data_IF_422901205738
#
_entry.id   IF_422901205738
#
_cell.length_a   1.000
_cell.length_b   1.000
_cell.length_c   1.000
_cell.angle_alpha   90.00
_cell.angle_beta   90.00
_cell.angle_gamma   90.00
#
_symmetry.space_group_name_H-M   'P 1'
#
loop_
_entity.id
_entity.type
_entity.pdbx_description
1 polymer ?
#
# COMPACT_ATOMS: atom_id res chain seq x y z
N UNK A 1 -22.39 4.90 0.27
CA UNK A 1 -20.98 5.06 0.28
C UNK A 1 -20.29 4.41 -1.50
N UNK A 2 -19.87 5.04 -2.32
CA UNK A 2 -19.78 5.14 -3.86
C UNK A 2 -18.43 3.69 -3.24
N UNK A 3 -18.09 2.56 -3.79
CA UNK A 3 -17.28 1.58 -3.93
C UNK A 3 -16.37 1.67 -5.58
N UNK A 4 -15.18 2.13 -5.14
CA UNK A 4 -14.46 2.72 -6.04
C UNK A 4 -13.08 1.20 -6.37
N UNK A 5 -13.42 0.35 -5.58
CA UNK A 5 -12.91 -0.90 -6.44
C UNK A 5 -13.35 -1.99 -5.82
N UNK A 6 -13.96 -3.33 -6.98
CA UNK A 6 -14.69 -4.23 -6.66
C UNK A 6 -14.02 -5.27 -7.18
N UNK A 7 -14.33 -6.13 -6.75
CA UNK A 7 -13.84 -8.13 -7.40
C UNK A 7 -15.14 -8.82 -6.97
N UNK A 8 -15.26 -9.18 -8.01
CA UNK A 8 -16.27 -10.44 -8.08
C UNK A 8 -16.09 -11.73 -8.60
N UNK A 9 -15.87 -12.72 -7.62
CA UNK A 9 -15.62 -14.12 -8.39
C UNK A 9 -14.34 -14.31 -9.21
N UNK A 10 -13.26 -13.43 -8.65
CA UNK A 10 -11.84 -13.22 -9.40
C UNK A 10 -11.24 -14.89 -9.21
N UNK A 11 -10.38 -15.06 -10.63
CA UNK A 11 -9.63 -16.04 -10.25
C UNK A 11 -8.63 -15.57 -11.23
N UNK A 12 -6.80 -16.44 -10.62
CA UNK A 12 -6.56 -15.80 -11.72
C UNK A 12 -4.95 -17.22 -11.28
N UNK A 13 -4.43 -17.64 -12.29
CA UNK A 13 -3.50 -19.04 -12.90
C UNK A 13 -2.53 -18.17 -13.24
N UNK A 14 -1.47 -18.47 -12.98
CA UNK A 14 -0.17 -18.39 -13.98
C UNK A 14 0.41 -19.79 -14.43
N UNK A 15 1.06 -19.48 -15.44
CA UNK A 15 1.47 -21.12 -16.24
C UNK A 15 3.39 -20.78 -17.06
N UNK A 16 3.87 -22.24 -16.40
CA UNK A 16 4.99 -22.33 -16.71
C UNK A 16 4.90 -23.57 -17.49
N UNK A 17 6.60 -23.81 -17.79
CA UNK A 17 7.08 -25.37 -18.33
C UNK A 17 7.16 -26.03 -17.52
N UNK A 18 6.56 -25.67 -15.93
CA UNK A 18 6.54 -27.02 -14.72
C UNK A 18 5.28 -26.99 -14.62
N UNK A 19 3.91 -26.45 -15.22
CA UNK A 19 2.50 -26.67 -15.26
C UNK A 19 1.57 -25.30 -14.86
N UNK A 20 0.45 -25.49 -14.60
CA UNK A 20 -0.49 -24.21 -13.86
C UNK A 20 -0.05 -24.20 -12.57
N UNK A 21 -0.33 -22.67 -12.26
CA UNK A 21 -0.12 -22.25 -11.03
C UNK A 21 -1.04 -21.79 -10.37
N UNK A 22 -2.35 -22.48 -9.82
CA UNK A 22 -3.57 -21.51 -9.42
C UNK A 22 -3.38 -20.60 -7.72
N UNK A 23 -3.40 -19.21 -8.27
CA UNK A 23 -2.57 -17.98 -7.45
C UNK A 23 -4.18 -17.56 -6.51
N UNK A 24 -4.80 -17.33 -7.33
CA UNK A 24 -5.82 -16.67 -6.82
C UNK A 24 -7.10 -17.56 -7.04
N UNK A 25 -8.35 -17.89 -6.35
CA UNK A 25 -9.41 -18.84 -6.06
C UNK A 25 -10.99 -17.95 -5.52
N UNK A 26 -11.69 -17.24 -6.65
CA UNK A 26 -13.22 -16.85 -5.83
C UNK A 26 -12.69 -15.77 -5.39
N UNK A 27 -12.15 -14.69 -5.30
CA UNK A 27 -12.23 -13.47 -4.94
C UNK A 27 -13.01 -12.45 -4.54
N UNK A 28 -13.20 -12.46 -3.59
CA UNK A 28 -14.37 -11.10 -3.69
C UNK A 28 -14.45 -10.04 -2.62
N UNK A 29 -14.68 -8.95 -3.05
CA UNK A 29 -14.65 -7.62 -2.20
C UNK A 29 -14.82 -6.64 -2.62
N UNK A 30 -15.16 -5.71 -1.55
CA UNK A 30 -15.41 -4.15 -2.61
C UNK A 30 -14.63 -3.25 -1.14
N UNK A 31 -13.77 -2.32 -2.02
CA UNK A 31 -13.28 -0.93 -1.20
C UNK A 31 -14.19 0.57 -1.50
N UNK A 32 -14.14 0.97 -0.34
CA UNK A 32 -15.18 2.49 -0.55
C UNK A 32 -14.31 3.89 -0.92
N UNK A 33 -14.29 4.64 -1.79
CA UNK A 33 -13.57 5.89 -1.80
C UNK A 33 -13.17 6.51 -0.35
N UNK A 34 -12.07 6.74 -0.16
CA UNK A 34 -11.33 7.21 0.55
C UNK A 34 -10.56 6.40 1.71
N UNK A 35 -11.13 5.33 1.81
CA UNK A 35 -10.70 4.19 2.55
C UNK A 35 -9.51 3.48 2.45
N UNK A 36 -8.26 3.26 3.59
CA UNK A 36 -7.51 2.65 3.76
C UNK A 36 -7.45 1.08 4.19
N UNK A 37 -7.64 0.25 3.21
CA UNK A 37 -7.52 -1.21 3.69
C UNK A 37 -5.96 -2.06 3.52
N UNK A 38 -5.70 -2.99 4.71
CA UNK A 38 -4.76 -3.37 4.60
C UNK A 38 -4.94 -4.87 4.00
N UNK A 39 -3.87 -5.54 3.03
CA UNK A 39 -4.17 -6.93 2.37
C UNK A 39 -2.80 -7.76 3.03
N UNK A 40 -3.46 -8.75 3.94
CA UNK A 40 -2.13 -9.48 4.52
C UNK A 40 -2.66 -11.08 4.02
N UNK A 41 -1.42 -11.90 4.39
CA UNK A 41 -1.46 -13.14 4.05
C UNK A 41 -0.10 -13.63 3.97
N UNK A 42 0.52 -15.15 3.77
CA UNK A 42 1.82 -15.70 3.91
C UNK A 42 2.43 -15.49 2.72
N UNK A 43 3.53 -15.45 2.62
CA UNK A 43 4.50 -14.99 1.73
C UNK A 43 4.35 -16.01 -0.03
N UNK A 44 3.94 -15.54 -0.89
CA UNK A 44 3.76 -15.99 -2.11
C UNK A 44 1.90 -16.07 -2.58
N UNK A 45 1.31 -15.73 -1.57
CA UNK A 45 -0.48 -16.21 -1.47
C UNK A 45 -0.93 -15.04 -2.70
N UNK A 46 -0.32 -14.52 -3.10
CA UNK A 46 -0.57 -13.51 -4.60
C UNK A 46 -1.57 -12.27 -4.35
N UNK A 47 -0.56 -11.63 -3.11
CA UNK A 47 -0.95 -10.13 -2.68
C UNK A 47 -0.56 -8.91 -3.51
N UNK A 48 0.88 -9.69 -4.18
CA UNK A 48 1.07 -8.69 -5.70
C UNK A 48 0.29 -8.87 -6.82
N UNK A 49 -0.02 -9.81 -6.65
CA UNK A 49 -0.77 -10.26 -8.13
C UNK A 49 -1.90 -9.43 -7.43
N UNK A 50 -2.99 -9.39 -6.75
CA UNK A 50 -4.09 -8.64 -6.26
C UNK A 50 -3.25 -6.99 -7.07
N UNK A 51 -2.43 -6.24 -6.28
CA UNK A 51 -1.63 -5.19 -6.55
C UNK A 51 -1.87 -4.93 -8.23
N UNK A 52 -1.41 -5.86 -9.23
CA UNK A 52 -0.88 -5.73 -10.35
C UNK A 52 -2.65 -6.44 -10.87
N UNK A 53 -3.21 -7.51 -10.28
CA UNK A 53 -5.13 -6.68 -11.03
C UNK A 53 -5.70 -5.50 -11.40
N UNK A 54 -5.41 -4.66 -10.24
CA UNK A 54 -5.94 -3.79 -9.82
C UNK A 54 -5.41 -2.50 -10.35
N UNK A 55 -3.95 -2.63 -10.66
CA UNK A 55 -3.47 -1.75 -11.46
C UNK A 55 -3.44 -1.63 -12.94
N UNK A 56 -4.03 -3.27 -13.52
CA UNK A 56 -4.47 -3.03 -14.78
C UNK A 56 -3.07 -4.08 -15.73
N UNK A 57 -1.99 -4.10 -14.53
CA UNK A 57 -1.26 -4.83 -15.06
C UNK A 57 -0.82 -6.26 -15.75
N UNK A 58 -1.69 -6.92 -15.07
CA UNK A 58 -2.80 -8.25 -15.67
C UNK A 58 -3.71 -8.78 -15.82
N UNK A 59 -4.18 -9.30 -16.64
CA UNK A 59 -6.13 -9.53 -16.51
C UNK A 59 -6.70 -10.57 -15.37
N UNK A 60 -7.23 -10.42 -15.20
CA UNK A 60 -7.93 -12.00 -14.12
C UNK A 60 -8.37 -13.35 -15.47
N UNK A 61 -8.13 -14.54 -15.07
CA UNK A 61 -8.66 -15.52 -15.74
C UNK A 61 -10.19 -15.62 -15.95
N UNK A 62 -10.93 -15.34 -15.07
CA UNK A 62 -12.00 -15.23 -14.48
C UNK A 62 -12.86 -14.16 -13.58
N UNK A 63 -13.60 -14.00 -13.84
CA UNK A 63 -14.47 -12.85 -12.73
C UNK A 63 -14.72 -11.49 -13.46
N UNK A 64 -14.95 -10.43 -12.49
CA UNK A 64 -15.11 -9.23 -13.13
C UNK A 64 -14.14 -8.54 -11.73
N UNK A 65 -13.13 -7.01 -12.44
CA UNK A 65 -12.85 -6.30 -11.53
C UNK A 65 -13.33 -5.33 -12.26
N UNK A 66 -14.21 -4.48 -11.27
CA UNK A 66 -14.11 -2.64 -11.58
C UNK A 66 -13.19 -1.76 -10.89
N UNK A 67 -12.56 -0.97 -11.76
CA UNK A 67 -11.84 0.19 -10.64
C UNK A 67 -12.29 1.33 -11.19
N UNK A 68 -12.55 2.55 -10.12
CA UNK A 68 -13.19 3.56 -10.79
C UNK A 68 -12.18 4.42 -10.06
N UNK A 69 -11.30 5.23 -10.78
CA UNK A 69 -10.30 6.08 -10.74
C UNK A 69 -9.05 6.01 -11.55
N UNK A 70 -8.00 6.73 -11.41
CA UNK A 70 -6.36 6.71 -11.63
C UNK A 70 -5.73 5.99 -10.82
N UNK A 71 -5.12 5.18 -10.75
CA UNK A 71 -4.02 4.47 -9.88
C UNK A 71 -3.31 4.72 -9.29
N UNK A 72 -2.62 4.83 -8.69
CA UNK A 72 -1.14 5.07 -8.31
C UNK A 72 -0.35 3.75 -7.81
N UNK A 73 0.89 3.46 -8.46
CA UNK A 73 1.58 2.20 -7.80
C UNK A 73 2.88 2.52 -7.20
N UNK A 74 2.88 2.60 -5.71
CA UNK A 74 4.39 2.24 -5.25
C UNK A 74 4.70 0.61 -4.77
N UNK A 75 5.86 0.80 -5.56
CA UNK A 75 6.27 -0.17 -5.79
C UNK A 75 7.02 -1.00 -4.31
N UNK A 76 7.84 -2.00 -3.78
CA UNK A 76 7.76 -2.63 -2.62
C UNK A 76 9.29 -1.73 -2.10
N UNK A 77 10.29 -1.89 -3.49
CA UNK A 77 11.46 -0.83 -3.53
C UNK A 77 10.95 0.75 -3.83
N UNK A 78 11.94 1.53 -3.28
CA UNK A 78 11.69 3.10 -3.50
C UNK A 78 11.83 3.29 -5.54
N UNK A 79 12.61 2.14 -5.67
CA UNK A 79 13.13 2.69 -7.23
C UNK A 79 13.10 4.03 -7.62
N UNK A 80 14.17 4.73 -6.76
CA UNK A 80 14.47 6.09 -7.03
C UNK A 80 15.68 5.67 -7.84
N UNK A 81 15.64 6.88 -8.83
CA UNK A 81 16.63 6.94 -10.54
C UNK A 81 17.84 7.73 -9.47
N UNK A 82 19.13 7.12 -9.34
CA UNK A 82 19.95 7.58 -8.77
C UNK A 82 20.83 8.47 -9.24
N UNK A 83 20.48 8.54 -10.66
CA UNK A 83 21.42 9.73 -11.54
C UNK A 83 19.94 11.12 -11.32
N UNK A 84 19.10 10.93 -10.42
CA UNK A 84 18.14 12.37 -10.42
C UNK A 84 18.08 12.53 -9.22
N UNK A 85 18.01 13.91 -8.69
CA UNK A 85 17.47 14.39 -7.37
C UNK A 85 16.52 14.17 -7.10
N UNK A 86 16.08 14.37 -6.16
CA UNK A 86 14.47 14.33 -5.31
C UNK A 86 13.48 14.76 -6.42
N UNK A 87 13.45 16.62 -6.90
CA UNK A 87 13.10 17.08 -7.59
C UNK A 87 12.65 16.45 -9.32
N UNK A 88 13.89 15.99 -9.36
CA UNK A 88 13.90 14.89 -10.49
C UNK A 88 13.09 13.63 -10.87
N UNK A 89 13.08 12.80 -9.04
CA UNK A 89 12.44 11.71 -9.31
C UNK A 89 10.90 12.26 -9.05
N UNK A 90 10.56 13.12 -8.19
CA UNK A 90 8.89 13.22 -8.20
C UNK A 90 8.71 14.28 -9.32
N UNK A 91 9.21 14.43 -10.32
CA UNK A 91 8.58 15.22 -11.33
C UNK A 91 8.68 14.10 -12.62
N UNK A 92 9.31 12.97 -12.19
CA UNK A 92 9.31 12.03 -13.66
C UNK A 92 7.95 11.54 -13.96
N UNK A 93 6.79 11.68 -13.41
CA UNK A 93 5.64 11.29 -13.90
C UNK A 93 4.95 12.33 -15.25
N UNK A 94 5.19 13.49 -14.29
CA UNK A 94 4.69 14.38 -15.17
C UNK A 94 5.39 15.11 -15.96
N UNK A 95 6.68 14.55 -16.12
CA UNK A 95 7.62 14.61 -17.55
C UNK A 95 7.17 13.70 -18.50
N UNK A 96 6.94 12.91 -18.04
CA UNK A 96 6.49 11.82 -18.98
C UNK A 96 5.09 12.25 -19.55
N UNK A 97 4.62 12.36 -19.23
CA UNK A 97 2.85 12.55 -19.68
C UNK A 97 2.98 14.10 -19.66
N UNK A 98 3.94 14.71 -20.57
CA UNK A 98 4.27 15.90 -21.15
C UNK A 98 3.15 17.12 -20.25
N UNK A 99 3.38 17.14 -18.91
CA UNK A 99 2.33 18.01 -18.16
C UNK A 99 3.30 19.16 -17.75
N UNK A 100 2.53 20.32 -17.73
CA UNK A 100 3.74 21.53 -17.21
C UNK A 100 3.50 21.22 -15.90
N UNK A 101 4.68 21.66 -15.67
CA UNK A 101 5.13 21.47 -14.40
C UNK A 101 5.33 22.95 -13.20
N UNK A 102 4.92 23.17 -12.72
CA UNK A 102 4.69 24.58 -11.58
C UNK A 102 5.65 23.85 -10.43
N UNK A 103 6.82 24.66 -10.61
CA UNK A 103 8.00 24.68 -9.85
C UNK A 103 7.80 25.17 -8.08
N UNK A 104 7.02 26.08 -8.09
CA UNK A 104 6.65 26.81 -6.70
C UNK A 104 5.40 25.69 -6.41
N UNK A 105 4.95 25.07 -7.06
CA UNK A 105 3.59 23.61 -6.66
C UNK A 105 4.63 22.30 -5.80
N UNK A 106 5.57 22.12 -6.59
CA UNK A 106 6.82 20.92 -6.29
C UNK A 106 7.27 21.67 -4.85
N UNK A 107 7.60 22.76 -4.81
CA UNK A 107 8.17 23.66 -3.54
C UNK A 107 7.05 22.96 -2.41
N UNK A 108 6.05 24.02 -2.65
CA UNK A 108 5.80 24.06 -1.62
C UNK A 108 4.77 22.44 -1.12
N UNK A 109 4.82 21.21 -2.16
CA UNK A 109 4.38 20.11 -2.00
C UNK A 109 5.69 19.12 -0.91
N UNK A 110 7.10 19.77 -1.33
CA UNK A 110 8.00 19.38 -0.52
C UNK A 110 8.14 19.73 0.95
N UNK A 111 7.75 21.11 0.89
CA UNK A 111 8.03 21.83 1.96
C UNK A 111 6.69 21.11 3.00
N UNK A 112 5.70 21.01 2.84
CA UNK A 112 4.66 20.10 3.25
C UNK A 112 5.23 18.70 3.79
N UNK A 113 6.09 17.90 3.42
CA UNK A 113 6.22 16.77 3.85
C UNK A 113 7.64 16.35 4.21
N UNK A 114 8.54 17.83 4.56
CA UNK A 114 10.07 18.10 4.96
C UNK A 114 10.84 17.65 4.42
N UNK A 115 10.95 17.77 2.89
CA UNK A 115 11.66 17.15 1.85
C UNK A 115 12.11 18.72 1.14
N UNK A 116 11.85 19.86 1.56
CA UNK A 116 12.06 21.18 0.70
C UNK A 116 13.76 21.32 0.52
N UNK A 117 14.17 20.96 2.16
CA UNK A 117 15.96 21.09 1.83
C UNK A 117 16.83 20.04 1.12
N UNK A 118 16.43 18.54 0.77
CA UNK A 118 16.95 17.78 0.24
C UNK A 118 16.11 17.84 -1.23
N UNK A 119 15.97 18.49 -2.02
CA UNK A 119 15.16 19.02 -3.42
C UNK A 119 16.70 18.54 -4.08
N UNK A 120 17.54 19.06 -3.68
CA UNK A 120 18.59 19.21 -4.51
C UNK A 120 19.54 17.56 -4.38
N UNK A 121 19.34 16.76 -3.42
CA UNK A 121 19.74 15.72 -3.14
C UNK A 121 19.72 14.62 -4.02
N UNK A 122 20.07 13.50 -4.08
CA UNK A 122 19.79 12.35 -4.74
C UNK A 122 19.93 11.19 -3.60
N UNK A 123 19.31 9.87 -4.20
CA UNK A 123 19.29 9.09 -3.68
C UNK A 123 19.94 8.31 -2.53
N UNK A 124 21.02 8.18 -2.89
CA UNK A 124 22.48 7.86 -2.19
C UNK A 124 22.57 8.70 -0.64
N UNK A 125 21.94 9.80 -1.31
CA UNK A 125 22.27 10.93 0.29
C UNK A 125 21.49 10.97 0.95
N UNK A 126 20.11 10.31 0.77
CA UNK A 126 19.08 10.08 1.87
C UNK A 126 19.06 9.13 2.71
N UNK A 127 18.22 9.41 4.13
CA UNK A 127 17.75 8.22 4.80
C UNK A 127 16.76 7.01 4.04
N UNK A 128 16.65 5.77 4.48
CA UNK A 128 15.70 4.93 3.77
C UNK A 128 14.47 5.61 3.83
N UNK A 129 14.06 6.07 5.22
CA UNK A 129 12.59 6.60 5.54
C UNK A 129 12.10 7.98 4.18
N UNK A 130 13.61 8.57 4.12
CA UNK A 130 13.58 9.94 3.51
C UNK A 130 13.19 9.43 1.97
N UNK A 131 13.73 8.75 1.55
CA UNK A 131 13.35 7.43 -0.17
C UNK A 131 12.28 7.01 -0.04
N UNK A 132 11.54 6.25 0.72
CA UNK A 132 9.94 5.79 1.26
C UNK A 132 9.30 7.31 0.86
N UNK A 133 9.06 8.35 1.23
CA UNK A 133 8.78 9.60 1.12
C UNK A 133 8.56 10.22 -0.31
N UNK A 134 10.08 10.43 -0.74
CA UNK A 134 10.17 10.64 -1.99
C UNK A 134 9.05 9.72 -2.98
N UNK A 135 9.18 8.61 -3.31
CA UNK A 135 9.00 7.34 -3.88
C UNK A 135 7.13 7.48 -3.47
N UNK A 136 6.43 8.00 -2.42
CA UNK A 136 5.16 8.15 -2.34
C UNK A 136 4.42 9.45 -2.50
N UNK A 137 5.67 10.37 -2.69
CA UNK A 137 5.40 12.05 -3.25
C UNK A 137 5.01 11.99 -5.02
N UNK A 138 5.90 11.07 -5.58
CA UNK A 138 6.74 10.75 -7.17
C UNK A 138 5.41 10.20 -7.24
N UNK A 139 4.60 8.93 -6.86
CA UNK A 139 3.23 8.48 -7.08
C UNK A 139 2.16 9.76 -7.09
N UNK A 140 2.40 10.26 -5.56
CA UNK A 140 0.93 11.14 -5.52
C UNK A 140 1.00 12.38 -6.14
N UNK A 141 2.06 12.91 -6.50
CA UNK A 141 2.06 14.46 -7.49
C UNK A 141 1.42 13.75 -8.88
N UNK A 142 0.88 12.86 -9.66
CA UNK A 142 0.22 12.32 -10.65
C UNK A 142 -1.57 12.27 -10.19
N UNK A 143 -1.78 12.96 -8.84
CA UNK A 143 -3.02 12.84 -8.30
C UNK A 143 -3.70 11.70 -8.98
N UNK A 144 -3.43 10.43 -8.06
CA UNK A 144 -4.16 9.30 -8.52
C UNK A 144 -5.38 9.38 -7.22
N UNK A 145 -6.61 8.64 -8.33
CA UNK A 145 -7.38 8.50 -6.84
C UNK A 145 -7.22 7.07 -6.08
N UNK A 146 -6.84 6.43 -6.18
CA UNK A 146 -6.35 5.26 -5.53
C UNK A 146 -4.91 4.94 -5.94
N UNK A 147 -4.84 4.62 -4.08
CA UNK A 147 -2.96 4.50 -3.98
C UNK A 147 -2.88 2.78 -3.39
N UNK A 148 -1.90 2.46 -4.33
CA UNK A 148 -1.89 0.81 -4.15
C UNK A 148 0.15 0.86 -3.60
N UNK A 149 0.44 0.52 -2.20
CA UNK A 149 1.31 0.28 -1.51
C UNK A 149 1.73 -1.32 -1.42
N UNK A 150 2.78 -1.43 -1.99
CA UNK A 150 3.45 -2.94 -2.17
C UNK A 150 4.74 -3.22 -0.77
N UNK A 151 4.27 -3.43 0.21
CA UNK A 151 4.96 -3.94 1.20
C UNK A 151 6.21 -2.60 1.67
N UNK A 152 5.78 -1.28 1.57
CA UNK A 152 6.50 0.06 1.98
C UNK A 152 7.13 0.17 3.07
N UNK A 153 7.72 -0.47 3.84
CA UNK A 153 8.07 -0.61 5.19
C UNK A 153 9.28 -1.47 5.09
N UNK A 154 8.84 -2.60 4.21
CA UNK A 154 10.07 -4.01 4.35
C UNK A 154 11.23 -3.74 4.56
N UNK A 155 12.06 -3.00 3.92
CA UNK A 155 13.37 -2.39 3.76
C UNK A 155 14.01 -1.60 4.90
N UNK A 156 12.69 -1.24 5.89
CA UNK A 156 13.44 -0.26 7.09
C UNK A 156 13.87 -1.48 8.41
N UNK A 157 14.77 -0.52 9.12
CA UNK A 157 14.62 -1.20 10.54
C UNK A 157 13.81 -0.76 11.05
N UNK A 158 13.61 -1.37 12.49
CA UNK A 158 12.49 -1.53 13.17
C UNK A 158 12.07 0.52 13.78
N UNK A 159 13.09 0.70 14.59
CA UNK A 159 12.96 2.59 14.72
C UNK A 159 12.50 3.52 13.57
N UNK A 160 13.19 3.55 12.28
CA UNK A 160 13.22 4.54 11.47
C UNK A 160 11.31 3.85 10.85
N UNK A 161 11.39 2.77 10.98
CA UNK A 161 9.64 2.15 10.17
C UNK A 161 8.82 2.77 11.32
N UNK A 162 8.81 2.58 12.59
CA UNK A 162 7.64 3.45 13.14
C UNK A 162 7.54 4.87 12.66
N UNK A 163 8.19 5.25 12.87
CA UNK A 163 8.18 6.69 12.31
C UNK A 163 7.87 7.24 11.26
N UNK A 164 8.15 6.38 10.00
CA UNK A 164 8.01 6.41 8.67
C UNK A 164 6.96 6.16 8.27
N UNK A 165 6.05 5.05 8.92
CA UNK A 165 4.30 4.64 9.43
C UNK A 165 3.55 6.05 9.69
N UNK A 166 3.75 6.68 10.66
CA UNK A 166 3.57 8.04 11.00
C UNK A 166 3.02 8.65 9.87
N UNK A 167 4.63 9.47 9.25
CA UNK A 167 4.65 10.34 8.17
C UNK A 167 3.80 9.92 7.02
N UNK A 168 3.82 8.61 6.75
CA UNK A 168 3.37 7.93 5.18
C UNK A 168 1.67 8.13 5.39
N UNK A 169 1.69 7.66 6.99
CA UNK A 169 -0.32 7.59 7.38
C UNK A 169 -0.41 8.97 7.46
N UNK A 170 0.09 10.23 7.67
CA UNK A 170 -0.29 11.43 7.47
C UNK A 170 -0.72 12.03 6.08
N UNK A 171 0.50 11.46 5.30
CA UNK A 171 0.10 12.09 3.69
C UNK A 171 -0.72 11.05 3.38
N UNK A 172 -0.77 9.73 3.38
CA UNK A 172 -1.96 9.42 2.87
C UNK A 172 -3.48 9.97 3.63
N UNK A 173 -3.60 10.40 4.42
CA UNK A 173 -4.98 11.11 5.22
C UNK A 173 -5.26 12.58 4.71
N UNK A 174 -4.00 13.03 4.32
CA UNK A 174 -3.81 14.06 4.06
C UNK A 174 -4.40 14.08 2.72
N UNK A 175 -4.15 13.80 1.63
CA UNK A 175 -4.56 13.26 0.43
C UNK A 175 -5.79 12.46 0.34
N UNK A 176 -6.53 11.81 1.07
CA UNK A 176 -7.60 11.95 0.84
C UNK A 176 -8.02 10.90 -0.22
N UNK A 177 -7.07 9.85 -0.32
CA UNK A 177 -6.88 8.68 -1.39
C UNK A 177 -7.23 7.11 -0.93
N UNK A 178 -8.14 6.70 -1.86
CA UNK A 178 -8.65 5.24 -1.24
C UNK A 178 -6.89 3.99 -1.04
N UNK A 179 -6.69 3.84 -0.76
CA UNK A 179 -5.18 3.04 -0.30
C UNK A 179 -5.64 2.11 0.08
N UNK A 180 -4.53 0.70 -0.51
CA UNK A 180 -4.45 -0.72 -0.34
C UNK A 180 -3.23 -0.40 0.10
N UNK A 181 -2.96 -1.25 1.10
CA UNK A 181 -1.51 -1.42 1.73
C UNK A 181 -1.41 -2.87 1.57
N UNK A 182 -0.12 -3.72 1.13
CA UNK A 182 0.04 -4.79 0.93
C UNK A 182 1.29 -4.71 2.22
N UNK A 183 0.91 -5.84 3.04
CA UNK A 183 2.36 -6.39 4.16
C UNK A 183 2.06 -7.18 4.42
N UNK A 184 3.48 -8.32 5.02
CA UNK A 184 3.56 -8.95 5.88
C UNK A 184 3.13 -9.25 7.18
N UNK A 185 3.05 -7.76 7.91
CA UNK A 185 3.35 -7.42 9.00
C UNK A 185 1.98 -7.21 9.48
N UNK A 186 1.40 -8.21 10.24
CA UNK A 186 0.07 -7.75 11.01
C UNK A 186 0.16 -6.38 11.89
N UNK A 187 1.16 -5.66 12.55
CA UNK A 187 1.02 -4.38 13.46
C UNK A 187 0.84 -3.51 12.20
N UNK A 188 1.42 -3.52 11.11
CA UNK A 188 1.35 -2.55 10.39
C UNK A 188 -0.41 -2.21 9.86
N UNK A 189 -0.32 -3.34 9.20
CA UNK A 189 -2.09 -3.71 8.70
C UNK A 189 -3.21 -3.17 10.15
N UNK A 190 -2.97 -3.35 10.86
CA UNK A 190 -3.84 -2.56 12.49
C UNK A 190 -3.56 -1.52 12.79
N UNK A 191 -2.55 -0.90 12.47
CA UNK A 191 -2.05 0.31 12.84
C UNK A 191 -2.29 1.27 11.67
N UNK A 192 -2.42 0.95 10.49
CA UNK A 192 -2.44 2.05 9.11
C UNK A 192 -4.26 1.90 8.63
N UNK A 193 -4.23 0.74 8.59
CA UNK A 193 -5.55 0.32 7.70
C UNK A 193 -7.46 0.68 8.70
N UNK A 194 -7.91 0.87 8.35
CA UNK A 194 -9.85 0.83 8.22
C UNK A 194 -10.05 -0.70 8.85
N UNK A 195 -9.49 -1.45 7.30
CA UNK A 195 -9.91 -2.76 7.41
C UNK A 195 -9.23 -3.74 7.14
N UNK A 196 -8.89 -4.76 7.22
CA UNK A 196 -7.89 -5.32 7.04
C UNK A 196 -8.21 -6.82 6.18
N UNK A 197 -7.95 -6.87 4.96
CA UNK A 197 -8.81 -8.20 4.50
C UNK A 197 -6.84 -9.54 4.52
N UNK A 198 -7.70 -10.36 5.16
CA UNK A 198 -6.93 -11.75 5.39
C UNK A 198 -6.78 -13.03 4.17
N UNK A 199 -5.75 -12.83 3.43
CA UNK A 199 -6.01 -14.22 2.16
C UNK A 199 -5.05 -15.53 2.96
N UNK A 200 -5.43 -16.37 2.70
CA UNK A 200 -5.43 -17.96 2.79
C UNK A 200 -3.71 -18.25 1.98
N UNK A 201 -3.60 -19.45 1.90
CA UNK A 201 -1.80 -19.94 1.36
C UNK A 201 -2.53 -20.13 -0.14
N UNK A 202 -1.82 -20.48 -1.00
CA UNK A 202 -2.22 -20.83 -2.58
C UNK A 202 -2.91 -21.92 -2.39
N UNK A 203 -4.11 -22.08 -3.48
CA UNK A 203 -4.45 -21.30 -4.41
C UNK A 203 -5.85 -20.60 -3.21
N UNK A 204 -5.16 -18.71 -3.53
CA UNK A 204 -5.73 -17.67 -2.21
C UNK A 204 -6.71 -17.95 -2.50
N UNK A 205 -8.12 -17.93 -1.41
CA UNK A 205 -9.30 -17.16 -0.74
C UNK A 205 -8.95 -16.18 0.11
N UNK A 206 -10.32 -15.14 0.21
CA UNK A 206 -10.03 -14.44 1.75
C UNK A 206 -10.45 -15.46 2.58
N UNK A 207 -9.92 -15.36 3.60
CA UNK A 207 -9.94 -16.06 4.83
C UNK A 207 -11.47 -15.42 5.88
N UNK A 208 -10.82 -13.87 5.94
CA UNK A 208 -11.78 -13.22 6.74
C UNK A 208 -11.28 -11.59 6.88
N UNK A 209 -12.65 -10.84 6.74
CA UNK A 209 -12.45 -9.08 6.73
C UNK A 209 -12.54 -8.38 7.83
N UNK A 210 -12.34 -7.90 8.61
CA UNK A 210 -11.91 -6.91 9.75
C UNK A 210 -11.36 -5.79 9.67
N UNK A 211 -12.80 -5.30 10.11
CA UNK A 211 -12.79 -3.56 10.73
C UNK A 211 -12.45 -3.59 11.87
N UNK A 212 -11.17 -2.11 11.55
CA UNK A 212 -10.13 -2.36 12.56
C UNK A 212 -10.79 -0.74 13.51
N UNK A 213 -11.22 -0.94 14.38
CA UNK A 213 -11.71 -0.13 15.00
C UNK A 213 -11.45 0.37 16.81
N UNK A 214 -10.30 0.75 16.93
CA UNK A 214 -9.37 1.05 18.12
C UNK A 214 -10.49 2.43 18.77
N UNK A 215 -10.28 2.10 19.97
CA UNK A 215 -11.07 2.71 21.27
C UNK A 215 -10.00 4.17 21.74
N UNK A 216 -9.81 5.18 20.50
CA UNK A 216 -9.10 6.41 20.00
C UNK A 216 -8.97 7.41 20.93
N UNK A 217 -9.02 8.69 21.72
CA UNK A 217 -9.83 9.56 22.22
C UNK A 217 -9.31 10.86 21.10
N UNK A 218 -8.43 10.11 20.33
CA UNK A 218 -7.88 11.29 19.20
C UNK A 218 -7.93 10.58 18.07
N UNK A 219 -7.52 11.79 17.05
CA UNK A 219 -7.36 11.13 15.72
C UNK A 219 -6.38 9.76 15.40
N UNK A 220 -6.44 9.01 14.95
CA UNK A 220 -5.98 7.70 14.35
C UNK A 220 -4.52 8.12 13.72
N UNK A 221 -3.61 7.74 14.87
CA UNK A 221 -1.58 7.88 13.98
C UNK A 221 -1.91 6.12 14.12
N UNK A 222 -0.83 5.44 13.29
CA UNK A 222 0.18 4.43 13.68
C UNK A 222 0.85 4.38 15.05
N UNK A 223 1.29 5.50 15.78
CA UNK A 223 1.57 5.17 17.01
C UNK A 223 0.57 5.16 18.11
N UNK A 224 -0.82 6.11 17.94
CA UNK A 224 -1.65 5.94 18.85
C UNK A 224 -2.60 4.25 18.57
N UNK A 225 -2.49 4.08 17.37
CA UNK A 225 -3.08 3.02 17.22
C UNK A 225 -2.11 1.71 18.16
N UNK A 226 -1.01 1.40 17.80
CA UNK A 226 -0.11 0.48 18.95
C UNK A 226 -0.89 0.66 19.97
N UNK A 227 -0.92 1.92 20.45
CA UNK A 227 -1.06 2.08 22.09
C UNK A 227 -2.24 1.93 22.73
N UNK A 228 -3.54 1.66 21.87
CA UNK A 228 -5.02 1.05 22.13
C UNK A 228 -5.23 -0.61 22.73
N UNK A 229 -6.06 -0.31 23.65
CA UNK A 229 -6.15 -1.56 24.48
C UNK A 229 -6.37 -2.77 23.61
N UNK A 230 -7.97 -2.63 22.47
CA UNK A 230 -7.79 -3.51 21.59
C UNK A 230 -6.93 -3.40 20.33
N UNK A 231 -5.50 -3.15 19.89
CA UNK A 231 -4.67 -3.26 19.47
C UNK A 231 -4.51 -4.62 19.52
N UNK A 232 -4.19 -5.89 20.66
CA UNK A 232 -3.47 -6.47 20.91
C UNK A 232 -4.59 -7.97 20.51
N UNK A 233 -6.02 -7.59 20.65
CA UNK A 233 -7.16 -7.98 20.38
C UNK A 233 -7.27 -8.48 19.02
N UNK A 234 -6.91 -7.06 17.62
CA UNK A 234 -7.23 -7.78 16.26
C UNK A 234 -6.09 -8.11 16.13
N UNK A 235 -4.96 -7.81 16.79
CA UNK A 235 -3.53 -8.53 16.46
C UNK A 235 -3.70 -10.25 16.50
N UNK A 236 -4.28 -10.78 17.79
CA UNK A 236 -4.56 -12.11 18.22
C UNK A 236 -5.61 -12.78 16.91
N UNK A 237 -6.46 -12.26 16.63
CA UNK A 237 -8.03 -12.49 15.95
C UNK A 237 -6.57 -12.43 14.47
N UNK A 238 -6.12 -11.67 13.89
CA UNK A 238 -5.66 -11.66 12.63
C UNK A 238 -4.69 -13.00 12.66
N UNK A 239 -3.67 -13.27 13.98
CA UNK A 239 -2.84 -14.25 13.45
C UNK A 239 -3.31 -15.91 14.04
N UNK A 240 -4.05 -15.49 14.15
CA UNK A 240 -5.40 -16.96 14.24
C UNK A 240 -5.68 -17.42 12.66
N UNK A 241 -6.24 -16.04 11.96
CA UNK A 241 -7.16 -16.25 10.85
C UNK A 241 -5.79 -16.66 9.44
N UNK A 242 -4.90 -16.09 10.01
CA UNK A 242 -3.45 -16.61 9.49
C UNK A 242 -3.08 -18.03 9.16
N UNK A 243 -3.62 -18.51 10.61
CA UNK A 243 -3.58 -20.23 10.81
C UNK A 243 -1.48 -20.75 10.66
N UNK A 244 -1.36 -19.52 11.53
CA UNK A 244 0.65 -19.31 11.52
C UNK A 244 1.05 -20.53 12.62
N UNK A 245 -0.03 -21.25 12.85
CA UNK A 245 0.02 -22.90 13.47
C UNK A 245 0.52 -23.74 13.18
N UNK A 246 1.23 -24.03 11.82
CA UNK A 246 1.70 -24.92 10.85
C UNK A 246 2.53 -25.98 11.10
N UNK A 247 2.16 -26.96 11.20
CA UNK A 247 3.54 -27.90 11.38
C UNK A 247 4.88 -28.02 11.43
N UNK A 248 5.00 -28.06 13.04
CA UNK A 248 6.25 -28.62 13.35
C UNK A 248 6.20 -30.32 13.07
#
# INVERSE_FOLDING_TARGET
MKNEISFKNVNKSFYSLKGETNVLKNINFTINEGEIVAIVGPSGCGKSTLLNLISGLIQPDSGNININGKVGYMFQKDNLFEWRNVYKNITLGPEIAKQKINSEQIDSFLQKYGLLDFKNHYPKELSGGMRQRVALLRTLILNPDILLLDEPFSSLDYQTKITVQDDIYRIIKDSKKTTILVTHDITEAIAMADRVIVLTKRPSTIKGIYEIELDLKQEKTPFLARNSAKFKDYFNLIWEALDIHEER
#
